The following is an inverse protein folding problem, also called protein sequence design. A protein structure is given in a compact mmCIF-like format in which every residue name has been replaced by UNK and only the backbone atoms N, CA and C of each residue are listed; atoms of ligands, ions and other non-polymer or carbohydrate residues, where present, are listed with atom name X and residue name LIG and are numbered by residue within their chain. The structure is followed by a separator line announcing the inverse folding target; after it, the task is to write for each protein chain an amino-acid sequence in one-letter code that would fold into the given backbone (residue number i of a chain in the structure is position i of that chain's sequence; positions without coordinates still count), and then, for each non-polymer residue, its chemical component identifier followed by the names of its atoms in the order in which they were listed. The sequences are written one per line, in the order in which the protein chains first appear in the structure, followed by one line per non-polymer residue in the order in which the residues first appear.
data_IF_689236575451
#
_entry.id   IF_689236575451
#
_cell.length_a   1.000
_cell.length_b   1.000
_cell.length_c   1.000
_cell.angle_alpha   90.00
_cell.angle_beta   90.00
_cell.angle_gamma   90.00
#
_symmetry.space_group_name_H-M   'P 1'
#
loop_
_entity.id
_entity.type
_entity.pdbx_description
1 polymer ?
#
# COMPACT_ATOMS: atom_id res chain seq x y z
N UNK A 1 -29.77 48.42 -14.80
CA UNK A 1 -30.61 48.64 -15.40
C UNK A 1 -31.56 47.72 -15.61
N UNK A 2 -32.51 47.36 -15.48
CA UNK A 2 -34.06 48.21 -14.73
C UNK A 2 -34.33 47.46 -13.70
N UNK A 3 -33.68 47.67 -12.30
CA UNK A 3 -34.89 47.78 -11.12
C UNK A 3 -36.03 47.06 -10.94
N UNK A 4 -35.45 46.66 -9.20
CA UNK A 4 -36.91 46.74 -8.70
C UNK A 4 -37.98 45.52 -8.57
N UNK A 5 -38.64 44.96 -7.30
CA UNK A 5 -38.58 45.73 -6.60
C UNK A 5 -39.20 44.80 -5.37
N UNK A 6 -38.91 45.54 -3.97
CA UNK A 6 -39.78 44.48 -2.66
C UNK A 6 -40.80 44.29 -2.26
N UNK A 7 -41.23 43.18 -1.33
CA UNK A 7 -42.05 43.37 -0.14
C UNK A 7 -42.57 42.06 -0.02
N UNK A 8 -42.34 41.38 1.32
CA UNK A 8 -42.56 41.96 2.68
C UNK A 8 -43.96 41.88 3.43
N UNK A 9 -44.33 40.47 3.98
CA UNK A 9 -45.35 40.71 5.19
C UNK A 9 -46.34 40.04 5.72
N UNK A 10 -45.66 38.73 6.93
CA UNK A 10 -46.48 39.34 8.35
C UNK A 10 -47.81 38.32 8.31
N UNK A 11 -47.89 37.38 9.13
CA UNK A 11 -48.12 36.87 10.44
C UNK A 11 -49.35 36.78 10.98
N UNK A 12 -49.37 35.37 11.47
CA UNK A 12 -50.32 34.72 12.09
C UNK A 12 -50.59 33.38 12.41
N UNK A 13 -50.65 32.41 13.87
CA UNK A 13 -50.78 32.86 15.21
C UNK A 13 -52.07 32.30 15.25
N UNK A 14 -51.82 30.58 15.67
CA UNK A 14 -52.41 30.29 17.42
C UNK A 14 -52.47 28.45 17.49
N UNK A 15 -52.31 28.07 18.76
CA UNK A 15 -52.25 27.25 19.47
C UNK A 15 -53.57 26.30 19.51
N UNK A 16 -53.66 25.36 19.47
CA UNK A 16 -54.18 24.27 20.44
C UNK A 16 -53.54 23.03 20.88
N UNK A 17 -54.67 22.86 22.10
CA UNK A 17 -54.25 21.97 23.56
C UNK A 17 -53.92 20.63 23.33
N UNK A 18 -52.93 20.76 24.87
CA UNK A 18 -52.76 19.23 25.39
C UNK A 18 -53.63 18.84 26.49
N UNK A 19 -54.14 17.45 26.44
CA UNK A 19 -54.47 17.21 27.66
C UNK A 19 -54.32 15.26 27.13
N UNK A 20 -53.90 14.53 28.80
CA UNK A 20 -52.87 13.49 28.70
C UNK A 20 -53.83 11.93 29.05
N UNK A 21 -52.97 11.05 28.84
CA UNK A 21 -53.80 9.85 29.19
C UNK A 21 -52.48 8.76 29.21
N UNK A 22 -52.13 8.35 30.47
CA UNK A 22 -51.39 7.41 31.30
C UNK A 22 -50.94 6.11 30.71
N UNK A 23 -49.94 5.25 30.82
CA UNK A 23 -50.01 4.17 31.54
C UNK A 23 -49.81 2.77 30.50
N UNK A 24 -48.17 3.03 30.67
CA UNK A 24 -47.96 1.09 30.01
C UNK A 24 -46.45 1.09 29.71
N UNK A 25 -45.50 0.58 30.75
CA UNK A 25 -43.99 -0.20 30.75
C UNK A 25 -43.74 -0.89 29.29
N UNK A 26 -42.75 -1.28 28.81
CA UNK A 26 -42.58 -2.18 27.63
C UNK A 26 -40.92 -1.34 27.81
N UNK A 27 -39.75 -2.06 28.06
CA UNK A 27 -38.59 -2.32 27.80
C UNK A 27 -38.38 -2.61 26.78
N UNK A 28 -38.14 -2.00 26.08
CA UNK A 28 -37.66 -2.45 24.45
C UNK A 28 -35.62 -1.32 24.92
N UNK A 29 -34.73 -1.92 25.25
CA UNK A 29 -33.57 -1.32 25.04
C UNK A 29 -33.09 -1.86 23.70
N UNK A 30 -33.20 -1.18 22.67
CA UNK A 30 -32.74 -1.19 21.39
C UNK A 30 -31.29 0.33 21.62
N UNK A 31 -30.26 -0.68 21.62
CA UNK A 31 -29.23 0.15 20.97
C UNK A 31 -29.35 1.35 19.49
N UNK A 32 -30.41 2.29 19.43
CA UNK A 32 -29.64 3.38 18.31
C UNK A 32 -28.70 3.31 18.22
N UNK A 33 -27.00 3.04 17.58
CA UNK A 33 -26.75 3.23 16.81
C UNK A 33 -26.51 3.06 15.32
N UNK A 34 -27.11 3.66 14.68
CA UNK A 34 -26.92 4.04 13.42
C UNK A 34 -25.50 4.84 13.31
N UNK A 35 -24.07 4.64 13.03
CA UNK A 35 -23.17 5.23 12.98
C UNK A 35 -23.45 5.34 11.44
N UNK A 36 -23.89 6.42 10.66
CA UNK A 36 -23.73 7.04 9.77
C UNK A 36 -23.27 8.31 10.09
N UNK A 37 -21.77 8.80 10.15
CA UNK A 37 -20.94 9.82 10.06
C UNK A 37 -19.98 9.15 9.99
N UNK A 38 -19.51 9.98 8.47
CA UNK A 38 -18.04 10.32 8.24
C UNK A 38 -17.31 11.02 8.82
N UNK A 39 -16.54 9.83 10.04
CA UNK A 39 -15.49 10.11 10.48
C UNK A 39 -14.39 10.09 9.78
N UNK A 40 -13.84 11.23 8.86
CA UNK A 40 -12.90 11.93 8.21
C UNK A 40 -11.42 11.10 9.22
N UNK A 41 -11.04 9.83 9.53
CA UNK A 41 -10.04 9.19 9.91
C UNK A 41 -8.68 10.07 9.42
N UNK A 42 -7.63 10.28 9.83
CA UNK A 42 -6.71 10.73 9.60
C UNK A 42 -5.96 8.65 9.21
N UNK A 43 -5.16 8.92 8.50
CA UNK A 43 -4.33 8.04 7.74
C UNK A 43 -2.79 8.04 7.42
N UNK A 44 -2.40 7.45 8.50
CA UNK A 44 -0.75 7.34 8.44
C UNK A 44 -0.15 6.44 7.19
N UNK A 45 0.89 6.02 6.95
CA UNK A 45 1.87 5.14 6.08
C UNK A 45 3.41 6.01 6.65
N UNK A 46 4.00 5.08 7.73
CA UNK A 46 5.25 4.82 8.08
C UNK A 46 5.57 4.24 7.61
N UNK A 47 7.16 4.47 7.21
CA UNK A 47 8.17 3.40 5.99
C UNK A 47 9.31 3.13 7.24
N UNK A 48 9.55 1.58 7.05
CA UNK A 48 11.16 1.32 7.68
C UNK A 48 11.98 0.80 6.44
N UNK A 49 13.49 0.74 6.89
CA UNK A 49 14.55 -0.33 6.25
C UNK A 49 14.28 -1.19 7.10
N UNK A 50 14.30 -2.56 6.95
CA UNK A 50 14.22 -3.49 7.76
C UNK A 50 15.50 -4.70 7.48
N UNK A 51 16.41 -5.18 7.64
CA UNK A 51 17.48 -6.27 7.40
C UNK A 51 16.19 -7.55 7.24
N UNK A 52 16.41 -8.18 6.24
CA UNK A 52 15.58 -9.68 6.46
C UNK A 52 16.04 -10.22 7.20
N UNK A 53 16.99 -10.53 7.78
CA UNK A 53 17.17 -11.59 9.27
C UNK A 53 16.25 -10.97 10.07
N UNK A 54 15.90 -9.51 10.38
CA UNK A 54 15.06 -9.40 11.88
C UNK A 54 13.69 -9.40 11.03
N UNK A 55 13.28 -8.91 9.91
CA UNK A 55 12.03 -9.21 9.36
C UNK A 55 11.33 -10.39 10.02
N UNK A 56 12.00 -11.37 10.04
CA UNK A 56 11.31 -12.41 10.39
C UNK A 56 11.12 -12.43 12.06
N UNK A 57 11.80 -11.96 13.05
CA UNK A 57 11.61 -12.19 13.99
C UNK A 57 10.57 -11.09 14.68
N UNK A 58 10.50 -9.55 13.54
CA UNK A 58 9.39 -8.42 13.70
C UNK A 58 8.05 -9.08 13.17
N UNK A 59 8.32 -9.84 11.87
CA UNK A 59 6.96 -10.37 11.79
C UNK A 59 6.21 -11.19 12.66
N UNK A 60 7.41 -12.09 13.65
CA UNK A 60 7.09 -13.41 14.41
C UNK A 60 6.00 -12.78 15.52
N UNK A 61 6.77 -11.69 16.00
CA UNK A 61 6.28 -10.44 17.23
C UNK A 61 4.86 -10.19 16.80
N UNK A 62 4.84 -9.34 15.35
CA UNK A 62 3.39 -8.76 14.88
C UNK A 62 2.46 -9.82 14.93
N UNK A 63 2.75 -10.84 14.41
CA UNK A 63 1.75 -12.09 14.54
C UNK A 63 0.90 -12.54 15.80
N UNK A 64 1.76 -12.41 16.94
CA UNK A 64 0.83 -12.81 18.25
C UNK A 64 -0.91 -11.65 18.19
N UNK A 65 -0.27 -10.26 17.70
CA UNK A 65 -1.54 -9.68 18.00
C UNK A 65 -1.91 -9.22 16.57
N UNK A 66 -1.41 -9.38 15.78
CA UNK A 66 -2.07 -9.22 13.87
C UNK A 66 -2.46 -10.71 13.08
N UNK A 67 -3.34 -11.09 12.32
CA UNK A 67 -3.63 -11.76 11.83
C UNK A 67 -2.88 -11.26 10.10
N UNK A 68 -2.58 -12.83 9.86
CA UNK A 68 -2.22 -12.59 8.43
C UNK A 68 -2.81 -11.92 7.39
N UNK A 69 -2.71 -11.34 6.55
CA UNK A 69 -3.87 -11.22 5.51
C UNK A 69 -4.65 -12.41 4.49
N UNK A 70 -5.60 -12.00 4.14
CA UNK A 70 -6.51 -13.38 3.45
C UNK A 70 -5.72 -14.07 2.44
N UNK A 71 -5.42 -13.01 1.62
CA UNK A 71 -4.90 -12.76 0.51
C UNK A 71 -3.31 -12.40 0.59
N UNK A 72 -2.27 -12.66 1.55
CA UNK A 72 -1.03 -13.30 1.57
C UNK A 72 -0.80 -14.51 2.11
N UNK A 73 -0.57 -15.47 1.17
CA UNK A 73 -0.12 -16.84 1.05
C UNK A 73 0.91 -17.19 1.93
N UNK A 74 1.54 -18.20 2.52
CA UNK A 74 2.89 -18.49 3.37
C UNK A 74 4.00 -18.28 2.22
N UNK A 75 4.89 -17.35 2.40
CA UNK A 75 6.19 -17.03 1.51
C UNK A 75 5.74 -15.54 1.21
N UNK A 76 4.57 -14.81 0.80
CA UNK A 76 4.12 -13.81 -0.09
C UNK A 76 3.17 -13.85 -1.07
N UNK A 77 2.88 -12.66 -1.75
CA UNK A 77 2.90 -12.45 -3.05
C UNK A 77 3.44 -11.82 -3.95
N UNK A 78 3.70 -12.11 -5.31
CA UNK A 78 4.39 -11.40 -6.09
C UNK A 78 3.27 -9.79 -6.62
N UNK A 79 4.09 -8.80 -5.97
CA UNK A 79 3.42 -7.65 -7.03
C UNK A 79 3.93 -6.68 -7.58
N UNK A 80 3.63 -6.99 -8.89
CA UNK A 80 4.37 -5.82 -10.08
C UNK A 80 3.59 -5.03 -10.36
N UNK A 81 4.03 -3.66 -10.53
CA UNK A 81 3.68 -2.30 -10.93
C UNK A 81 4.26 -1.57 -12.39
N UNK A 82 3.58 -1.08 -13.29
CA UNK A 82 4.36 -0.57 -14.51
C UNK A 82 3.60 1.19 -14.30
N UNK A 83 4.42 1.77 -14.00
CA UNK A 83 4.54 3.15 -13.66
C UNK A 83 4.37 4.09 -15.06
N UNK A 84 3.62 5.27 -15.18
CA UNK A 84 3.69 5.80 -16.14
C UNK A 84 4.08 7.09 -15.98
N UNK A 85 5.15 8.08 -16.78
CA UNK A 85 5.37 9.62 -16.26
C UNK A 85 5.49 10.08 -17.30
N UNK A 86 5.78 11.21 -17.47
CA UNK A 86 5.94 12.61 -18.86
C UNK A 86 7.51 12.08 -19.07
N UNK A 87 8.19 12.40 -20.39
CA UNK A 87 9.22 12.06 -20.91
C UNK A 87 10.22 13.17 -20.19
N UNK A 88 9.66 13.83 -19.50
CA UNK A 88 10.52 14.92 -18.29
C UNK A 88 10.81 14.67 -16.67
N UNK A 89 10.30 13.41 -16.53
CA UNK A 89 9.96 12.55 -15.45
C UNK A 89 8.98 13.68 -14.25
N UNK A 90 7.93 14.06 -14.84
CA UNK A 90 7.33 14.83 -13.96
C UNK A 90 6.70 14.67 -12.36
N UNK A 91 6.23 13.19 -12.52
CA UNK A 91 5.57 12.91 -11.41
C UNK A 91 6.56 11.94 -10.44
N UNK A 92 8.19 12.19 -10.76
CA UNK A 92 9.12 11.96 -10.07
C UNK A 92 9.58 12.79 -8.90
N UNK A 93 9.88 14.33 -10.19
CA UNK A 93 9.66 15.42 -9.69
C UNK A 93 8.54 16.17 -8.59
N UNK A 94 7.80 15.92 -8.83
CA UNK A 94 6.64 16.65 -8.11
C UNK A 94 6.66 15.38 -6.89
N UNK A 95 7.16 14.45 -6.51
CA UNK A 95 7.25 13.50 -5.47
C UNK A 95 8.78 13.93 -4.99
N UNK A 96 9.94 14.36 -5.19
CA UNK A 96 10.82 14.60 -5.08
C UNK A 96 10.86 15.96 -4.30
N UNK A 97 10.10 17.03 -4.92
CA UNK A 97 10.16 18.27 -4.62
C UNK A 97 9.01 18.29 -3.51
N UNK A 98 8.07 17.56 -3.21
CA UNK A 98 6.92 16.68 -2.08
C UNK A 98 5.64 18.09 -2.45
N UNK A 99 5.70 18.14 -3.97
CA UNK A 99 4.48 18.95 -4.28
C UNK A 99 3.09 19.03 -3.57
N UNK A 100 2.49 19.15 -3.00
CA UNK A 100 1.14 19.20 -2.30
C UNK A 100 0.07 18.71 -3.35
N UNK A 101 0.05 18.87 -4.72
CA UNK A 101 -0.69 18.34 -5.91
C UNK A 101 0.22 17.64 -6.31
N UNK A 102 -0.24 16.10 -6.38
CA UNK A 102 0.49 15.54 -7.39
C UNK A 102 -0.18 13.44 -7.69
N UNK A 103 0.23 13.25 -8.68
CA UNK A 103 -0.62 12.54 -9.32
C UNK A 103 0.50 11.12 -9.65
N UNK A 104 -0.19 9.96 -10.09
CA UNK A 104 0.86 8.61 -9.77
C UNK A 104 0.20 7.52 -10.99
N UNK A 105 0.20 7.29 -12.00
CA UNK A 105 -0.72 6.58 -12.61
C UNK A 105 0.26 5.03 -12.85
N UNK A 106 -0.51 3.80 -12.88
CA UNK A 106 -0.10 2.49 -12.80
C UNK A 106 -0.98 1.46 -13.49
N UNK A 107 -0.35 0.59 -13.88
CA UNK A 107 -0.53 -0.61 -14.24
C UNK A 107 -0.49 -1.67 -13.04
N UNK A 108 -1.00 -2.73 -12.44
CA UNK A 108 -0.32 -3.30 -11.28
C UNK A 108 -0.96 -4.39 -11.05
N UNK A 109 -0.28 -5.84 -11.55
CA UNK A 109 -0.70 -7.08 -11.09
C UNK A 109 -0.16 -7.52 -9.62
N UNK A 110 -0.89 -8.69 -9.32
CA UNK A 110 -0.58 -9.23 -8.30
C UNK A 110 -0.69 -11.02 -8.52
N UNK A 111 0.42 -11.74 -8.00
CA UNK A 111 1.04 -13.16 -8.39
C UNK A 111 2.29 -12.70 -9.44
N UNK A 112 2.50 -13.98 -9.50
CA UNK A 112 4.05 -14.51 -10.59
C UNK A 112 3.50 -13.60 -11.60
N UNK A 113 4.57 -13.41 -12.78
CA UNK A 113 4.31 -12.82 -13.84
C UNK A 113 4.93 -14.31 -14.69
N UNK A 114 5.00 -15.11 -14.68
CA UNK A 114 4.53 -16.72 -15.21
C UNK A 114 3.69 -17.14 -15.52
N UNK A 115 3.57 -17.27 -17.17
CA UNK A 115 2.11 -16.87 -17.95
C UNK A 115 1.10 -16.22 -17.68
N UNK A 116 1.90 -14.81 -17.17
CA UNK A 116 0.53 -13.59 -17.63
C UNK A 116 0.22 -13.78 -18.88
N UNK A 117 -0.60 -13.23 -19.09
CA UNK A 117 -1.53 -13.67 -20.81
C UNK A 117 -2.20 -11.96 -20.93
N UNK A 118 -2.69 -11.55 -22.14
CA UNK A 118 -3.38 -10.42 -22.25
C UNK A 118 -5.24 -10.22 -21.80
N UNK A 119 -5.56 -11.76 -21.37
CA UNK A 119 -6.21 -11.81 -20.05
C UNK A 119 -6.37 -11.86 -18.70
N UNK A 120 -5.36 -11.43 -18.30
CA UNK A 120 -4.35 -11.83 -16.89
C UNK A 120 -5.60 -10.49 -16.38
N UNK A 121 -6.09 -10.63 -15.02
CA UNK A 121 -6.40 -9.39 -14.40
C UNK A 121 -5.53 -8.56 -13.87
N UNK A 122 -5.70 -7.28 -14.80
CA UNK A 122 -4.72 -6.29 -13.61
C UNK A 122 -5.55 -4.99 -13.23
N UNK A 123 -4.89 -4.89 -12.52
CA UNK A 123 -5.52 -2.62 -11.61
C UNK A 123 -4.14 -1.84 -12.53
N UNK A 124 -5.92 -1.31 -12.97
CA UNK A 124 -5.26 0.16 -13.43
C UNK A 124 -5.69 1.40 -12.45
N UNK A 125 -4.58 1.87 -11.98
CA UNK A 125 -4.76 2.53 -10.93
C UNK A 125 -4.27 4.45 -11.01
N UNK A 126 -5.20 4.85 -10.18
CA UNK A 126 -4.52 6.79 -9.98
C UNK A 126 -4.40 6.88 -8.41
N UNK A 127 -2.82 6.52 -8.11
CA UNK A 127 -2.74 7.30 -6.67
C UNK A 127 -2.76 9.11 -6.67
N UNK A 128 -3.42 9.85 -6.49
CA UNK A 128 -3.51 10.89 -6.33
C UNK A 128 -3.05 11.89 -5.05
N UNK A 129 -2.49 12.48 -5.20
CA UNK A 129 -2.70 13.42 -3.42
C UNK A 129 -2.69 14.85 -3.71
N UNK A 130 -3.95 15.60 -2.65
CA UNK A 130 -4.02 17.04 -2.74
C UNK A 130 -4.39 17.60 -1.30
N UNK A 131 -3.20 18.38 -1.17
CA UNK A 131 -2.74 18.79 0.20
C UNK A 131 -2.28 17.61 1.11
N UNK A 132 -3.03 17.06 1.62
CA UNK A 132 -2.80 16.15 2.80
C UNK A 132 -3.35 15.18 2.91
N UNK A 133 -4.27 14.78 1.74
CA UNK A 133 -5.44 14.14 1.66
C UNK A 133 -4.80 13.30 0.45
N UNK A 134 -4.87 11.92 0.44
CA UNK A 134 -4.50 10.45 -0.06
C UNK A 134 -5.43 10.30 -0.68
N UNK A 135 -5.74 10.29 -2.52
CA UNK A 135 -7.24 9.21 -3.38
C UNK A 135 -6.43 8.26 -3.75
N UNK A 136 -6.79 7.02 -3.95
CA UNK A 136 -6.40 6.08 -4.78
C UNK A 136 -8.04 5.27 -5.34
N UNK A 137 -8.11 5.36 -6.78
CA UNK A 137 -8.95 4.73 -7.53
C UNK A 137 -8.43 4.01 -8.16
N UNK A 138 -9.09 3.02 -8.77
CA UNK A 138 -8.87 1.82 -9.47
C UNK A 138 -9.68 1.21 -10.36
N UNK A 139 -9.52 0.13 -11.11
CA UNK A 139 -10.94 -0.26 -11.86
C UNK A 139 -9.75 -1.66 -12.25
N UNK A 140 -10.75 -3.12 -12.55
CA UNK A 140 -9.69 -3.84 -12.95
C UNK A 140 -10.12 -4.60 -14.45
N UNK A 141 -9.01 -4.65 -15.10
CA UNK A 141 -8.86 -4.72 -16.86
C UNK A 141 -8.39 -6.08 -16.79
N UNK A 142 -8.56 -6.37 -18.15
CA UNK A 142 -7.77 -7.67 -18.77
C UNK A 142 -6.26 -6.94 -18.77
N UNK A 143 -5.29 -7.56 -18.99
CA UNK A 143 -4.16 -6.92 -19.17
C UNK A 143 -4.02 -6.05 -20.82
N UNK A 144 -4.46 -6.65 -21.52
CA UNK A 144 -4.24 -6.40 -22.62
C UNK A 144 -5.37 -5.28 -23.11
N UNK A 145 -6.30 -5.32 -22.18
CA UNK A 145 -7.31 -3.81 -22.01
C UNK A 145 -6.58 -2.60 -21.56
N UNK A 146 -5.87 -2.99 -20.66
CA UNK A 146 -5.24 -2.07 -19.73
C UNK A 146 -3.84 -1.45 -20.76
N UNK A 147 -3.50 -2.45 -21.31
CA UNK A 147 -2.15 -2.15 -22.34
C UNK A 147 -2.75 -1.10 -23.28
N UNK A 148 -4.09 -1.18 -23.91
CA UNK A 148 -4.86 -0.97 -24.67
C UNK A 148 -5.22 0.65 -24.31
N UNK A 149 -6.00 1.18 -23.12
CA UNK A 149 -6.01 1.89 -22.55
C UNK A 149 -4.72 3.04 -22.27
N UNK A 150 -4.01 2.74 -21.99
CA UNK A 150 -2.35 3.03 -21.42
C UNK A 150 -1.78 3.28 -22.45
N UNK A 151 -1.13 2.44 -22.86
CA UNK A 151 0.02 2.29 -24.12
C UNK A 151 -0.64 2.85 -25.41
N UNK A 152 -2.09 2.25 -26.17
CA UNK A 152 -2.49 2.82 -27.11
C UNK A 152 -3.28 4.03 -26.80
N UNK A 153 -3.63 4.27 -25.76
CA UNK A 153 -4.13 5.83 -25.68
C UNK A 153 -5.78 5.62 -26.26
N UNK A 154 -6.43 4.57 -26.37
CA UNK A 154 -7.58 3.84 -26.70
C UNK A 154 -8.39 3.64 -25.97
N UNK A 155 -9.89 4.20 -26.32
CA UNK A 155 -10.94 3.77 -25.33
C UNK A 155 -11.29 2.31 -25.38
N UNK A 156 -11.55 1.62 -24.29
CA UNK A 156 -11.44 0.26 -24.17
C UNK A 156 -13.18 0.04 -23.86
N UNK A 157 -13.74 -1.03 -23.77
CA UNK A 157 -15.18 -1.17 -23.70
C UNK A 157 -15.49 -1.33 -22.01
N UNK A 158 -16.65 -0.50 -21.35
CA UNK A 158 -16.47 -0.57 -19.88
C UNK A 158 -18.28 -0.21 -19.68
N UNK A 159 -18.53 -0.16 -18.68
CA UNK A 159 -19.46 -0.46 -18.22
C UNK A 159 -19.75 1.34 -17.69
N UNK A 160 -20.97 1.57 -17.80
CA UNK A 160 -21.78 3.17 -17.51
C UNK A 160 -20.82 3.54 -15.67
N UNK A 161 -20.85 3.02 -15.16
CA UNK A 161 -20.16 2.76 -13.78
C UNK A 161 -18.81 3.38 -14.11
N UNK A 162 -17.92 2.75 -14.79
CA UNK A 162 -16.46 2.53 -15.17
C UNK A 162 -16.11 3.73 -16.00
N UNK A 163 -16.74 4.64 -17.39
CA UNK A 163 -16.43 5.71 -18.04
C UNK A 163 -16.16 6.54 -16.90
N UNK A 164 -16.41 7.13 -15.93
CA UNK A 164 -16.14 8.08 -15.62
C UNK A 164 -14.45 7.85 -15.34
N UNK A 165 -14.01 6.92 -14.53
CA UNK A 165 -12.20 6.61 -14.73
C UNK A 165 -11.72 6.10 -15.62
N UNK A 166 -11.82 5.91 -16.34
CA UNK A 166 -11.53 5.64 -17.63
C UNK A 166 -11.38 6.45 -18.64
N UNK A 167 -12.67 7.56 -18.34
CA UNK A 167 -12.02 8.84 -19.49
C UNK A 167 -11.00 9.22 -18.70
N UNK A 168 -11.08 9.17 -16.95
CA UNK A 168 -9.97 9.75 -16.55
C UNK A 168 -8.48 9.93 -16.87
N UNK A 169 -8.55 8.15 -16.85
CA UNK A 169 -7.40 7.63 -17.45
C UNK A 169 -6.69 7.81 -18.70
N UNK A 170 -7.89 7.94 -19.23
CA UNK A 170 -7.10 8.31 -20.92
C UNK A 170 -6.86 10.20 -20.66
N UNK A 171 -7.66 10.51 -20.65
CA UNK A 171 -7.39 12.32 -20.28
C UNK A 171 -5.79 12.49 -19.63
N UNK A 172 -5.93 11.71 -18.55
CA UNK A 172 -4.43 12.02 -17.87
C UNK A 172 -3.00 11.31 -19.11
N UNK A 173 -3.10 10.60 -19.76
CA UNK A 173 -2.33 9.57 -20.32
C UNK A 173 -2.10 10.46 -21.79
N UNK A 174 -3.36 11.11 -22.33
CA UNK A 174 -2.91 12.03 -23.66
C UNK A 174 -2.68 13.38 -22.93
N UNK A 175 -3.30 14.13 -22.32
CA UNK A 175 -2.71 15.13 -21.80
C UNK A 175 -1.31 15.85 -21.33
N UNK A 176 -1.00 14.57 -20.53
CA UNK A 176 0.25 14.68 -20.12
C UNK A 176 1.26 14.09 -20.79
N UNK A 177 1.31 13.33 -21.87
CA UNK A 177 1.96 12.55 -22.62
C UNK A 177 2.60 11.79 -21.89
N UNK A 178 1.67 10.38 -21.16
CA UNK A 178 2.51 9.29 -20.05
C UNK A 178 2.79 8.66 -20.92
N UNK A 179 3.84 7.90 -20.40
CA UNK A 179 4.41 6.80 -20.99
C UNK A 179 4.94 5.66 -19.60
N UNK A 180 4.97 4.41 -20.49
CA UNK A 180 5.61 3.72 -19.61
C UNK A 180 6.92 3.71 -19.40
N UNK A 181 7.35 3.89 -17.82
CA UNK A 181 8.62 4.57 -17.37
C UNK A 181 9.58 3.78 -16.78
N UNK A 182 8.64 2.60 -15.75
CA UNK A 182 9.59 2.02 -14.55
C UNK A 182 8.85 0.72 -14.59
N UNK A 183 9.10 -0.34 -14.38
CA UNK A 183 8.29 -1.44 -13.39
C UNK A 183 9.11 -1.55 -12.20
N UNK A 184 8.32 -2.17 -11.64
CA UNK A 184 8.68 -2.53 -9.85
C UNK A 184 7.98 -3.87 -9.60
N UNK A 185 9.33 -4.86 -8.79
CA UNK A 185 8.56 -5.94 -8.61
C UNK A 185 9.24 -6.26 -7.14
N UNK A 186 8.42 -6.52 -6.29
CA UNK A 186 8.56 -7.32 -4.90
C UNK A 186 7.56 -8.16 -4.76
N UNK A 187 8.18 -8.92 -3.70
CA UNK A 187 7.62 -10.19 -2.76
C UNK A 187 6.86 -9.43 -1.55
N UNK A 188 5.47 -9.66 -1.10
CA UNK A 188 5.00 -9.27 -0.23
C UNK A 188 4.38 -10.03 0.40
N UNK A 189 4.28 -9.88 2.07
CA UNK A 189 3.77 -9.92 3.37
C UNK A 189 2.87 -8.96 3.86
N UNK A 190 1.74 -9.84 3.97
CA UNK A 190 1.30 -8.36 4.67
C UNK A 190 0.59 -8.89 6.15
N UNK A 191 0.58 -7.92 7.09
CA UNK A 191 -0.66 -8.39 8.20
C UNK A 191 -1.45 -7.46 9.19
N UNK A 192 -2.89 -7.76 9.26
CA UNK A 192 -4.36 -6.83 9.21
C UNK A 192 -4.23 -6.94 10.99
N UNK A 193 -4.77 -5.59 11.50
CA UNK A 193 -4.91 -5.79 12.90
C UNK A 193 -6.11 -6.48 13.35
N UNK A 194 -6.10 -7.25 14.65
CA UNK A 194 -7.45 -7.76 15.14
C UNK A 194 -8.10 -7.07 16.03
N UNK A 195 -9.41 -7.05 16.43
CA UNK A 195 -10.15 -6.55 17.65
C UNK A 195 -9.90 -4.59 17.28
N UNK A 196 -9.86 -4.40 18.66
CA UNK A 196 -9.62 -2.75 18.31
C UNK A 196 -8.92 -1.99 17.29
N UNK A 197 -7.87 -2.82 16.60
CA UNK A 197 -6.90 -2.73 16.08
C UNK A 197 -7.44 -2.28 14.22
N UNK A 198 -8.30 -2.72 14.58
CA UNK A 198 -8.60 -2.86 12.53
C UNK A 198 -8.61 -2.53 11.32
N UNK A 199 -7.75 -0.92 11.91
CA UNK A 199 -7.30 -0.07 10.99
C UNK A 199 -5.90 -0.09 10.79
N UNK A 200 -4.98 -1.18 11.57
CA UNK A 200 -3.90 -1.27 11.27
C UNK A 200 -3.07 -2.56 10.43
N UNK A 201 -2.34 -2.41 9.41
CA UNK A 201 -1.92 -2.59 8.56
C UNK A 201 -0.34 -3.21 8.61
N UNK A 202 0.42 -3.79 8.27
CA UNK A 202 1.56 -4.20 8.24
C UNK A 202 2.12 -5.19 6.94
N UNK A 203 3.03 -4.38 6.12
CA UNK A 203 3.23 -5.17 5.11
C UNK A 203 5.12 -4.87 4.72
N UNK A 204 5.14 -6.01 4.41
CA UNK A 204 6.88 -5.98 4.05
C UNK A 204 6.88 -6.86 2.92
N UNK A 205 7.72 -5.77 2.28
CA UNK A 205 8.58 -5.66 0.83
C UNK A 205 9.22 -6.27 0.57
N UNK A 206 9.77 -7.53 0.53
CA UNK A 206 11.01 -7.85 0.07
C UNK A 206 11.72 -8.52 -1.58
N UNK A 207 12.86 -7.95 -1.54
CA UNK A 207 13.30 -8.36 -3.01
C UNK A 207 12.93 -7.23 -4.70
N UNK A 208 13.14 -5.95 -3.67
CA UNK A 208 12.29 -4.68 -4.45
C UNK A 208 13.25 -4.80 -5.90
N UNK A 209 12.83 -4.94 -6.81
CA UNK A 209 13.29 -5.03 -7.98
C UNK A 209 12.48 -4.26 -9.13
N UNK A 210 13.35 -3.51 -10.12
CA UNK A 210 12.69 -2.78 -11.40
C UNK A 210 13.16 -2.83 -12.58
N UNK A 211 12.78 -1.98 -13.69
CA UNK A 211 13.09 -2.63 -15.03
C UNK A 211 12.94 -0.77 -15.76
N UNK A 212 13.65 -0.39 -16.24
CA UNK A 212 13.53 0.95 -17.38
C UNK A 212 13.22 0.38 -18.63
N UNK A 213 13.13 -0.88 -19.19
CA UNK A 213 13.04 -1.17 -20.60
C UNK A 213 12.12 -2.47 -20.28
N UNK A 214 11.93 -2.60 -21.68
CA UNK A 214 10.76 -4.22 -21.31
C UNK A 214 9.60 -4.06 -20.89
N UNK A 215 8.74 -2.95 -21.24
CA UNK A 215 7.58 -2.71 -19.62
C UNK A 215 6.93 -4.62 -20.11
N UNK A 216 6.69 -5.00 -20.75
CA UNK A 216 5.56 -5.48 -21.01
C UNK A 216 5.98 -6.49 -20.21
N UNK A 217 4.75 -7.35 -19.17
CA UNK A 217 4.96 -7.93 -18.23
C UNK A 217 4.83 -9.59 -17.99
N UNK A 218 4.44 -9.91 -19.40
CA UNK A 218 4.87 -11.42 -19.65
C UNK A 218 6.27 -11.52 -20.60
N UNK A 219 7.19 -10.77 -20.91
CA UNK A 219 8.36 -10.41 -21.50
C UNK A 219 9.39 -12.29 -21.05
N UNK A 220 9.47 -12.61 -22.01
CA UNK A 220 10.79 -13.86 -21.67
C UNK A 220 11.38 -13.94 -20.55
N UNK A 221 12.50 -13.23 -21.18
CA UNK A 221 13.58 -12.79 -20.46
C UNK A 221 14.08 -11.20 -19.92
N UNK A 222 13.35 -11.41 -18.74
CA UNK A 222 12.93 -9.87 -17.91
C UNK A 222 14.12 -9.23 -17.38
N UNK A 223 14.72 -8.28 -18.12
CA UNK A 223 16.19 -7.78 -17.05
C UNK A 223 15.95 -6.92 -16.07
N UNK A 224 15.22 -7.49 -14.86
CA UNK A 224 14.89 -6.96 -13.60
C UNK A 224 16.41 -6.60 -12.56
N UNK A 225 16.46 -5.99 -12.18
CA UNK A 225 17.56 -5.72 -11.23
C UNK A 225 17.22 -5.14 -9.63
N UNK A 226 17.46 -5.25 -9.00
CA UNK A 226 17.32 -5.17 -7.64
C UNK A 226 17.35 -2.92 -7.23
N UNK A 227 16.32 -2.65 -7.30
CA UNK A 227 16.29 -0.92 -6.83
C UNK A 227 16.61 -0.76 -5.38
N UNK A 228 15.99 -1.82 -4.20
CA UNK A 228 16.64 -1.88 -3.02
C UNK A 228 17.59 -2.89 -2.72
N UNK A 229 18.78 -2.87 -1.81
CA UNK A 229 19.67 -4.16 -1.50
C UNK A 229 18.50 -5.41 -0.69
N UNK A 230 19.34 -6.57 -1.57
CA UNK A 230 17.75 -7.49 -1.46
C UNK A 230 18.03 -8.16 0.32
N UNK A 231 19.15 -7.73 1.21
CA UNK A 231 18.97 -8.49 1.96
C UNK A 231 17.94 -7.45 3.03
N UNK A 232 17.51 -6.09 2.65
CA UNK A 232 16.38 -5.24 3.03
C UNK A 232 15.26 -5.46 2.37
N UNK A 233 14.21 -5.34 3.35
CA UNK A 233 13.09 -5.52 3.56
C UNK A 233 12.26 -3.93 3.29
N UNK A 234 11.28 -3.75 3.12
CA UNK A 234 10.54 -2.58 3.19
C UNK A 234 9.47 -2.36 3.95
N UNK A 235 9.73 -2.73 5.30
CA UNK A 235 8.07 -2.59 6.31
C UNK A 235 7.64 -1.07 6.01
N UNK A 236 5.91 -1.27 5.47
CA UNK A 236 5.24 -0.21 5.87
C UNK A 236 3.88 -0.53 6.75
N UNK A 237 3.91 0.83 8.24
CA UNK A 237 2.65 0.58 8.58
C UNK A 237 1.74 1.41 8.16
N UNK A 238 0.68 1.15 8.52
CA UNK A 238 -0.54 1.74 7.95
C UNK A 238 -1.85 1.78 9.00
N UNK A 239 -2.28 3.04 9.49
CA UNK A 239 -2.65 3.31 10.76
C UNK A 239 -3.93 4.19 11.00
N UNK A 240 -4.58 4.09 11.63
CA UNK A 240 -6.12 5.19 11.57
C UNK A 240 -5.88 5.61 12.92
N UNK A 241 -5.72 7.13 12.28
CA UNK A 241 -5.74 8.28 13.62
C UNK A 241 -4.43 8.11 14.08
N UNK A 242 -4.20 7.02 14.95
CA UNK A 242 -2.64 6.95 15.96
C UNK A 242 -2.06 5.43 15.43
N UNK A 243 -0.76 5.56 15.55
CA UNK A 243 -0.17 4.39 15.98
C UNK A 243 -0.33 3.47 17.03
N UNK A 244 -1.20 2.75 17.15
CA UNK A 244 -0.94 1.81 18.73
C UNK A 244 0.10 1.85 19.57
N UNK A 245 0.21 2.42 20.69
CA UNK A 245 1.56 2.06 21.33
C UNK A 245 2.77 1.30 21.75
N UNK A 246 2.21 -0.53 21.38
CA UNK A 246 2.62 -1.46 21.14
C UNK A 246 3.51 -1.18 20.09
N UNK A 247 2.83 -0.85 18.67
CA UNK A 247 3.81 -0.98 17.68
C UNK A 247 4.89 0.29 17.76
N UNK A 248 4.49 1.45 18.42
CA UNK A 248 5.72 2.83 18.25
C UNK A 248 6.20 1.58 19.42
N UNK A 249 6.32 1.12 20.64
CA UNK A 249 7.42 0.11 21.87
C UNK A 249 7.96 -0.67 20.63
N UNK A 250 7.62 -1.84 19.65
CA UNK A 250 8.30 -2.52 19.16
C UNK A 250 9.48 -2.07 17.76
N UNK A 251 8.56 -0.24 17.35
CA UNK A 251 9.84 -0.25 16.17
C UNK A 251 10.57 0.62 17.54
N UNK A 252 10.42 1.03 18.26
CA UNK A 252 11.64 1.49 19.67
C UNK A 252 12.68 0.83 19.67
N UNK A 253 12.18 -0.36 20.10
CA UNK A 253 13.47 -1.13 20.66
C UNK A 253 13.80 -2.37 19.62
N UNK A 254 13.15 -2.34 18.01
CA UNK A 254 14.10 -3.14 17.00
C UNK A 254 14.81 -1.74 16.18
N UNK A 255 14.58 -0.63 17.13
CA UNK A 255 15.67 0.57 16.86
C UNK A 255 15.45 1.14 15.13
N UNK A 256 14.20 0.84 14.64
CA UNK A 256 13.75 1.08 13.61
C UNK A 256 13.58 2.75 12.85
N UNK A 257 14.31 3.13 11.92
CA UNK A 257 14.28 4.65 11.69
C UNK A 257 13.57 5.10 10.50
N UNK A 258 12.30 5.98 11.00
CA UNK A 258 11.74 6.60 9.79
C UNK A 258 12.00 6.29 8.24
N UNK A 259 12.12 6.49 6.97
CA UNK A 259 12.44 6.56 5.88
C UNK A 259 11.17 7.01 4.85
N UNK A 260 11.93 7.66 4.20
CA UNK A 260 10.85 8.54 3.04
C UNK A 260 11.13 8.04 2.07
N UNK A 261 11.12 6.42 1.46
CA UNK A 261 11.15 5.57 0.64
C UNK A 261 9.70 5.63 -0.54
N UNK A 262 10.14 5.61 -1.92
CA UNK A 262 9.51 5.17 -2.98
C UNK A 262 9.83 4.64 -3.88
N UNK A 263 9.27 3.07 -3.88
CA UNK A 263 9.52 2.24 -4.97
C UNK A 263 9.86 2.75 -6.26
N UNK A 264 9.21 3.81 -6.99
CA UNK A 264 9.34 4.29 -8.48
C UNK A 264 10.49 4.86 -8.07
N UNK A 265 10.65 6.20 -7.27
CA UNK A 265 11.80 6.91 -6.89
C UNK A 265 12.94 6.19 -7.15
N UNK A 266 12.74 4.64 -6.11
CA UNK A 266 14.04 4.56 -6.42
C UNK A 266 14.51 3.63 -7.58
N UNK A 267 13.46 2.88 -8.56
CA UNK A 267 13.68 2.47 -9.51
C UNK A 267 14.22 4.26 -10.48
N UNK A 268 13.54 5.17 -10.87
CA UNK A 268 13.95 6.04 -11.68
C UNK A 268 15.85 6.34 -11.31
N UNK A 269 15.74 6.29 -10.15
CA UNK A 269 17.11 6.73 -9.98
C UNK A 269 18.45 5.41 -9.86
N UNK A 270 17.90 4.32 -9.58
CA UNK A 270 18.95 3.06 -10.00
C UNK A 270 18.97 2.65 -11.56
N UNK A 271 18.63 3.24 -12.15
CA UNK A 271 18.41 3.48 -13.50
C UNK A 271 19.25 4.07 -14.32
N UNK A 272 19.49 5.18 -12.82
CA UNK A 272 20.01 6.54 -13.79
C UNK A 272 19.29 7.49 -14.82
N UNK A 273 17.95 7.40 -14.57
CA UNK A 273 17.18 8.47 -15.26
C UNK A 273 16.76 9.57 -15.16
N UNK A 274 17.21 9.88 -13.82
CA UNK A 274 17.12 10.97 -12.53
C UNK A 274 18.24 11.07 -11.45
N UNK A 275 19.13 12.10 -11.20
CA UNK A 275 20.14 12.32 -10.22
C UNK A 275 19.50 11.36 -8.99
N UNK A 276 19.95 10.85 -8.32
CA UNK A 276 19.96 10.29 -7.03
C UNK A 276 19.29 11.41 -5.98
N UNK A 277 18.39 11.42 -5.64
CA UNK A 277 17.95 12.22 -4.25
C UNK A 277 18.30 12.05 -2.82
N UNK A 278 17.99 12.51 -2.02
CA UNK A 278 19.03 12.28 -0.16
C UNK A 278 17.74 10.96 0.03
N UNK A 279 16.76 10.62 -0.53
CA UNK A 279 16.44 9.40 -0.17
C UNK A 279 16.58 8.35 -0.65
N UNK A 280 17.56 8.40 -1.55
CA UNK A 280 17.94 7.15 -2.41
C UNK A 280 18.97 6.11 -1.51
N UNK A 281 18.13 4.80 -1.69
CA UNK A 281 19.05 4.28 -0.56
C UNK A 281 20.24 3.42 -1.51
N UNK A 282 21.51 3.99 -0.46
CA UNK A 282 22.36 3.55 -1.22
C UNK A 282 23.14 2.16 -0.86
N UNK A 283 23.65 1.17 -1.48
CA UNK A 283 23.80 0.23 -1.10
C UNK A 283 25.25 0.13 0.40
N UNK A 284 26.32 0.99 0.21
CA UNK A 284 27.03 1.60 1.22
C UNK A 284 26.61 2.19 2.41
N UNK A 285 25.53 2.94 2.36
CA UNK A 285 24.67 3.05 3.80
C UNK A 285 24.17 2.01 4.09
N UNK A 286 24.15 0.60 3.54
CA UNK A 286 23.59 -0.60 4.31
C UNK A 286 23.96 -1.91 4.09
N UNK A 287 25.51 -1.80 4.50
CA UNK A 287 25.80 -2.91 4.16
C UNK A 287 25.53 -4.26 4.29
N UNK A 288 25.38 -5.48 3.67
CA UNK A 288 25.44 -6.50 3.64
C UNK A 288 25.76 -7.00 5.77
N UNK A 289 24.80 -7.59 6.62
CA UNK A 289 25.06 -8.06 7.90
C UNK A 289 26.39 -9.01 7.30
N UNK A 290 27.55 -9.23 8.39
CA UNK A 290 28.07 -10.11 7.92
C UNK A 290 28.04 -11.11 8.75
N UNK A 291 28.45 -12.65 7.83
CA UNK A 291 28.09 -13.51 8.34
C UNK A 291 28.70 -13.99 9.54
N UNK A 292 27.75 -14.20 10.85
CA UNK A 292 28.68 -14.37 11.82
C UNK A 292 28.73 -15.34 11.95
N UNK A 293 30.64 -15.45 12.26
CA UNK A 293 31.27 -16.55 12.30
C UNK A 293 30.18 -17.77 13.09
N UNK A 294 29.73 -19.17 12.22
CA UNK A 294 28.94 -19.63 13.24
C UNK A 294 29.47 -20.18 15.26
N UNK A 295 29.01 -19.68 16.06
CA UNK A 295 28.63 -19.85 17.12
C UNK A 295 28.96 -21.81 17.42
N UNK A 296 29.92 -22.32 17.68
CA UNK A 296 30.19 -23.60 17.22
C UNK A 296 28.93 -24.31 18.49
N UNK A 297 28.26 -25.55 18.09
CA UNK A 297 27.00 -25.98 18.44
C UNK A 297 27.04 -26.39 19.91
N UNK A 298 26.14 -25.48 21.04
CA UNK A 298 26.30 -25.90 22.41
C UNK A 298 25.79 -27.38 22.65
N UNK A 299 27.05 -27.83 23.01
CA UNK A 299 27.60 -29.46 23.07
C UNK A 299 25.69 -29.69 24.13
N UNK A 300 25.12 -30.58 23.77
CA UNK A 300 24.28 -30.92 24.57
C UNK A 300 24.77 -31.77 26.01
N UNK A 301 24.76 -31.51 27.03
CA UNK A 301 25.21 -32.47 28.13
C UNK A 301 24.55 -33.69 27.63
N UNK A 302 25.81 -34.78 27.75
CA UNK A 302 25.64 -35.94 27.47
C UNK A 302 24.39 -36.61 28.53
N UNK A 303 23.21 -37.60 28.16
CA UNK A 303 22.12 -38.62 28.39
C UNK A 303 23.44 -39.34 29.39
N UNK A 304 23.56 -39.70 30.28
CA UNK A 304 24.29 -40.75 30.62
C UNK A 304 23.94 -42.69 30.17
N UNK A 305 25.21 -43.29 30.18
CA UNK A 305 24.95 -44.83 29.78
C UNK A 305 24.13 -45.82 30.06
N UNK A 306 23.86 -46.85 29.23
CA UNK A 306 23.01 -47.59 30.25
C UNK A 306 23.43 -48.96 30.81
N UNK A 307 22.69 -49.26 31.76
CA UNK A 307 22.85 -50.10 32.62
C UNK A 307 22.51 -51.82 31.98
N UNK A 308 23.88 -51.72 32.04
CA UNK A 308 23.94 -53.63 31.95
C UNK A 308 23.66 -54.67 33.06
N UNK A 309 22.61 -55.02 33.52
CA UNK A 309 22.77 -56.91 33.98
C UNK A 309 23.43 -57.31 34.94
N UNK A 310 22.56 -57.57 35.71
CA UNK A 310 23.29 -58.87 37.18
C UNK A 310 22.18 -60.01 37.09
N UNK A 311 22.42 -61.30 36.51
CA UNK A 311 21.34 -62.46 36.66
C UNK A 311 21.68 -62.78 38.51
N UNK A 312 20.00 -63.21 38.82
CA UNK A 312 20.04 -64.63 39.17
C UNK A 312 18.66 -64.97 39.18
#
# INVERSE_FOLDING_TARGET
MVFLSKATAARDGRADQVRPGEGGEGTHDEPLHVASRLHAFNRFELKYLVPVEQAADIRDELAERMDRDLHSPVGGYGVWSLYYDTPQLRFYWEKIEGLKFRRKLRIRHYGDLDGITDESPVCVEIKQRVNRVTQKRRITLSYGAARQLCDGREMVPHSAKESAFIQEVLELVVRLNLQPTAVTGYQREALVGRDADTGLRVTFDRRVRGRDRDFHFGIETPQNRFTIPPHLSVMEIKVNERTPHWITDLTARRDLNLVRISKYVQSIEAFGLAPRSVFHVNEADCPPPTPTEAQPPRQRPAQDAPMKAGAK
#
